data_IF_183923823778
#
_entry.id   IF_183923823778
#
_cell.length_a   1.000
_cell.length_b   1.000
_cell.length_c   1.000
_cell.angle_alpha   90.00
_cell.angle_beta   90.00
_cell.angle_gamma   90.00
#
_symmetry.space_group_name_H-M   'P 1'
#
loop_
_entity.id
_entity.type
_entity.pdbx_description
1 polymer ?
#
# COMPACT_ATOMS: atom_id res chain seq x y z
N UNK A 1 5.62 -2.98 9.13
CA UNK A 1 6.78 -3.53 7.84
C UNK A 1 6.58 -4.27 6.46
N UNK A 2 5.78 -3.69 5.71
CA UNK A 2 5.45 -4.96 4.27
C UNK A 2 6.43 -5.05 3.73
N UNK A 3 6.42 -6.27 3.31
CA UNK A 3 7.47 -6.77 2.12
C UNK A 3 6.85 -7.04 1.39
N UNK A 4 7.50 -6.52 -0.28
CA UNK A 4 7.11 -6.58 -1.64
C UNK A 4 7.29 -8.11 -2.23
N UNK A 5 6.12 -9.21 -2.75
CA UNK A 5 6.59 -10.39 -3.04
C UNK A 5 7.21 -10.28 -4.57
N UNK A 6 7.26 -8.87 -5.01
CA UNK A 6 7.69 -8.79 -6.48
C UNK A 6 9.21 -8.39 -6.09
N UNK A 7 9.47 -7.63 -5.65
CA UNK A 7 10.85 -7.47 -5.42
C UNK A 7 11.77 -7.57 -4.13
N UNK A 8 10.81 -8.12 -3.34
CA UNK A 8 11.40 -8.75 -1.43
C UNK A 8 11.94 -7.53 -1.25
N UNK A 9 11.81 -6.47 -1.49
CA UNK A 9 12.04 -5.11 -0.58
C UNK A 9 11.19 -5.46 0.65
N UNK A 10 12.00 -4.93 1.72
CA UNK A 10 10.59 -4.12 2.85
C UNK A 10 10.57 -2.54 3.02
N UNK A 11 9.62 -2.40 2.86
CA UNK A 11 9.63 -0.75 3.21
C UNK A 11 8.67 -0.45 4.59
N UNK A 12 9.11 0.76 4.95
CA UNK A 12 8.37 0.91 5.93
C UNK A 12 6.57 1.53 5.39
N UNK A 13 5.64 1.83 6.36
CA UNK A 13 3.87 2.12 5.42
C UNK A 13 4.15 2.88 5.32
N UNK A 14 5.11 4.08 5.74
CA UNK A 14 5.00 5.49 5.51
C UNK A 14 5.75 5.79 3.78
N UNK A 15 6.71 4.27 3.66
CA UNK A 15 7.52 4.48 2.41
C UNK A 15 6.63 4.03 1.07
N UNK A 16 5.69 4.03 1.44
CA UNK A 16 4.79 3.10 0.19
C UNK A 16 3.81 4.32 -0.35
N UNK A 17 4.12 4.02 -2.12
CA UNK A 17 3.61 4.76 -2.80
C UNK A 17 1.87 4.38 -2.17
N UNK A 18 0.81 5.16 -1.68
CA UNK A 18 -0.23 5.17 -1.53
C UNK A 18 -1.17 6.07 -2.28
N UNK A 19 -2.12 5.94 -3.11
CA UNK A 19 -2.79 6.67 -3.93
C UNK A 19 -4.51 6.59 -3.83
N UNK A 20 -5.14 7.41 -3.22
CA UNK A 20 -6.85 7.78 -3.08
C UNK A 20 -7.61 7.84 -4.59
N UNK A 21 -7.81 6.82 -4.30
CA UNK A 21 -9.03 7.00 -5.65
C UNK A 21 -10.65 6.76 -4.97
N UNK A 22 -11.05 7.61 -5.09
CA UNK A 22 -12.62 7.23 -4.56
C UNK A 22 -12.80 6.95 -3.17
N UNK A 23 -11.89 7.34 -2.08
CA UNK A 23 -11.94 7.19 -0.60
C UNK A 23 -11.34 5.65 -0.31
N UNK A 24 -10.45 5.28 -1.57
CA UNK A 24 -9.99 3.69 -1.80
C UNK A 24 -8.84 4.12 -1.48
N UNK A 25 -7.64 3.84 -0.74
CA UNK A 25 -6.26 3.63 -0.90
C UNK A 25 -5.79 2.62 -1.20
N UNK A 26 -5.03 3.09 -2.52
CA UNK A 26 -4.40 1.53 -3.26
C UNK A 26 -2.96 2.04 -3.12
N UNK A 27 -2.12 0.81 -2.26
CA UNK A 27 -1.04 0.68 -2.14
C UNK A 27 -0.13 -0.59 -3.31
N UNK A 28 1.02 0.90 -3.61
CA UNK A 28 1.82 0.18 -4.76
C UNK A 28 3.14 -0.04 -3.57
N UNK A 29 3.73 -0.51 -4.21
CA UNK A 29 5.56 -1.05 -4.35
C UNK A 29 6.22 0.15 -4.92
N UNK A 30 7.00 1.74 -4.21
CA UNK A 30 7.64 2.10 -5.29
C UNK A 30 8.93 1.50 -5.96
N UNK A 31 9.58 0.32 -5.21
CA UNK A 31 10.38 -0.27 -6.09
C UNK A 31 10.45 -0.80 -7.19
N UNK A 32 9.02 -1.84 -7.41
CA UNK A 32 8.61 -2.48 -8.68
C UNK A 32 7.05 -2.08 -9.07
N UNK A 33 6.69 -1.12 -8.47
CA UNK A 33 4.97 -0.38 -8.83
C UNK A 33 4.01 -1.73 -8.92
N UNK A 34 3.98 -2.56 -8.19
CA UNK A 34 3.25 -3.66 -7.71
C UNK A 34 2.41 -2.98 -6.88
N UNK A 35 1.04 -3.41 -7.07
CA UNK A 35 -0.02 -3.21 -6.25
C UNK A 35 0.06 -4.27 -5.16
N UNK A 36 0.05 -3.55 -3.91
CA UNK A 36 0.26 -4.59 -2.29
C UNK A 36 -0.81 -4.83 -1.61
N UNK A 37 -2.08 -3.75 -1.87
CA UNK A 37 -2.84 -4.23 -1.36
C UNK A 37 -3.75 -2.88 -1.86
N UNK A 38 -5.23 -3.12 -1.11
CA UNK A 38 -6.14 -1.67 -1.49
C UNK A 38 -6.57 -1.45 0.07
N UNK A 39 -6.81 -0.57 0.63
CA UNK A 39 -7.27 -0.21 2.11
C UNK A 39 -8.45 0.97 1.79
N UNK A 40 -9.77 0.96 2.64
CA UNK A 40 -10.81 2.05 2.51
C UNK A 40 -10.97 2.50 3.88
N UNK A 41 -10.65 3.75 4.45
CA UNK A 41 -10.46 4.35 5.56
C UNK A 41 -11.51 4.61 6.61
N UNK A 42 -12.75 3.70 5.86
CA UNK A 42 -13.98 3.55 6.52
C UNK A 42 -13.59 2.44 7.14
N UNK A 43 -12.89 1.22 7.28
CA UNK A 43 -12.72 -0.11 8.00
C UNK A 43 -11.74 -0.12 9.34
N UNK A 44 -11.82 1.67 9.73
CA UNK A 44 -11.24 1.50 11.36
C UNK A 44 -12.19 2.24 11.85
N UNK A 45 -13.57 1.63 12.16
CA UNK A 45 -14.71 2.50 13.29
C UNK A 45 -15.05 0.76 13.95
N UNK A 46 -14.57 -0.03 14.39
CA UNK A 46 -15.79 -0.81 15.33
C UNK A 46 -14.04 -1.06 16.37
#
# INVERSE_FOLDING_TARGET
>A
MPTCPGCHETFDVDELDDHRVEGVHHVHCPGCGRALGTYNEHADRE
#
